data_IF_704880443214
#
_entry.id   IF_704880443214
#
_cell.length_a   1.000
_cell.length_b   1.000
_cell.length_c   1.000
_cell.angle_alpha   90.00
_cell.angle_beta   90.00
_cell.angle_gamma   90.00
#
_symmetry.space_group_name_H-M   'P 1'
#
loop_
_entity.id
_entity.type
_entity.pdbx_description
1 polymer ?
#
# COMPACT_ATOMS: atom_id res chain seq x y z
N UNK A 1 1.46 9.54 -14.05
CA UNK A 1 1.33 8.07 -13.92
C UNK A 1 1.92 8.16 -12.49
N UNK A 2 0.44 7.05 -11.81
CA UNK A 2 0.74 6.45 -10.73
C UNK A 2 1.63 5.33 -10.45
N UNK A 3 2.43 5.01 -9.98
CA UNK A 3 2.82 3.19 -10.42
C UNK A 3 1.92 2.96 -8.97
N UNK A 4 0.75 1.75 -9.08
CA UNK A 4 0.01 1.45 -8.54
C UNK A 4 0.40 0.22 -7.08
N UNK A 5 0.23 1.36 -6.06
CA UNK A 5 0.91 -0.15 -4.87
C UNK A 5 0.56 -1.51 -4.89
N UNK A 6 1.03 -2.59 -4.90
CA UNK A 6 1.07 -3.88 -5.51
C UNK A 6 1.02 -4.99 -4.33
N UNK A 7 1.38 -6.21 -4.48
CA UNK A 7 1.54 -6.98 -3.14
C UNK A 7 2.99 -6.56 -2.43
N UNK A 8 3.17 -7.16 -1.23
CA UNK A 8 4.06 -6.96 -0.14
C UNK A 8 5.14 -7.26 -0.72
N UNK A 9 6.41 -6.80 -0.73
CA UNK A 9 7.49 -6.34 -1.48
C UNK A 9 7.25 -6.10 -2.74
N UNK A 10 6.54 -6.41 -3.95
CA UNK A 10 6.80 -6.34 -5.32
C UNK A 10 6.82 -4.80 -5.46
N UNK A 11 6.21 -3.69 -4.43
CA UNK A 11 5.98 -2.29 -4.68
C UNK A 11 7.17 -2.15 -3.76
N UNK A 12 8.26 -2.32 -4.38
CA UNK A 12 9.49 -1.48 -3.05
C UNK A 12 9.96 -0.36 -3.40
N UNK A 13 10.92 0.20 -2.67
CA UNK A 13 11.63 1.54 -2.83
C UNK A 13 12.45 1.69 -4.26
N UNK A 14 12.68 0.27 -4.39
CA UNK A 14 13.83 0.59 -5.98
C UNK A 14 12.85 0.88 -7.00
N UNK A 15 11.58 0.25 -7.21
CA UNK A 15 10.75 0.87 -8.08
C UNK A 15 10.04 1.82 -8.10
N UNK A 16 9.69 2.23 -6.89
CA UNK A 16 8.98 3.27 -6.15
C UNK A 16 10.06 4.44 -6.80
N UNK A 17 11.26 4.78 -6.73
CA UNK A 17 12.48 5.31 -6.92
C UNK A 17 12.67 6.02 -8.19
N UNK A 18 12.63 4.29 -9.19
CA UNK A 18 13.16 4.54 -10.42
C UNK A 18 11.88 5.21 -11.27
N UNK A 19 10.80 4.73 -10.77
CA UNK A 19 9.54 5.62 -11.29
C UNK A 19 9.60 6.90 -10.64
N UNK A 20 9.73 7.44 -9.77
CA UNK A 20 9.65 8.97 -9.32
C UNK A 20 10.55 9.44 -9.66
N UNK A 21 12.10 9.11 -10.35
CA UNK A 21 13.21 9.30 -11.07
C UNK A 21 12.71 9.85 -12.86
N UNK A 22 11.61 9.51 -12.97
CA UNK A 22 11.16 9.96 -14.01
C UNK A 22 10.13 10.63 -14.77
N UNK A 23 9.94 11.21 -13.48
CA UNK A 23 8.51 12.44 -13.07
C UNK A 23 7.16 12.13 -13.15
N UNK A 24 6.93 10.52 -12.19
CA UNK A 24 5.82 9.55 -12.27
C UNK A 24 5.64 9.58 -10.48
N UNK A 25 4.36 9.54 -10.47
CA UNK A 25 4.34 8.85 -8.34
C UNK A 25 4.68 7.55 -8.67
N UNK A 26 5.71 7.39 -8.05
CA UNK A 26 6.26 5.91 -7.51
C UNK A 26 5.93 5.90 -6.45
N UNK A 27 5.79 4.67 -5.75
CA UNK A 27 4.41 4.18 -4.94
C UNK A 27 4.78 2.72 -4.37
N UNK A 28 5.40 3.27 -2.65
CA UNK A 28 5.78 2.31 -1.96
C UNK A 28 4.71 0.93 -1.41
N UNK A 29 4.69 -0.29 -1.63
CA UNK A 29 4.01 -0.97 -0.17
C UNK A 29 4.13 -0.94 1.20
N UNK A 30 3.56 -0.43 2.18
CA UNK A 30 3.23 -0.40 3.05
C UNK A 30 2.91 -1.43 3.84
N UNK A 31 2.24 -2.64 3.09
CA UNK A 31 1.50 -3.86 3.81
C UNK A 31 2.54 -4.41 4.65
N UNK A 32 2.89 -5.30 5.69
CA UNK A 32 3.79 -5.97 6.41
C UNK A 32 4.62 -5.89 6.07
N UNK A 33 5.17 -4.63 6.00
CA UNK A 33 6.82 -3.93 5.46
C UNK A 33 7.71 -4.21 6.83
N UNK A 34 7.15 -4.35 7.94
CA UNK A 34 7.80 -4.74 9.30
C UNK A 34 8.42 -6.05 9.50
N UNK A 35 7.71 -7.25 8.66
CA UNK A 35 8.49 -8.43 8.23
C UNK A 35 9.44 -8.24 7.04
N UNK A 36 9.18 -7.36 6.21
CA UNK A 36 10.25 -7.16 5.11
C UNK A 36 11.50 -7.05 5.38
N UNK A 37 11.50 -5.50 6.47
CA UNK A 37 12.40 -5.50 7.10
C UNK A 37 13.09 -6.05 7.81
N UNK A 38 12.76 -6.77 8.62
CA UNK A 38 13.29 -7.27 9.45
C UNK A 38 13.95 -8.77 9.04
N UNK A 39 13.32 -9.25 7.49
CA UNK A 39 13.84 -10.79 7.12
C UNK A 39 15.38 -9.77 6.47
N UNK A 40 15.09 -8.68 5.20
CA UNK A 40 16.25 -8.17 4.85
C UNK A 40 17.52 -7.69 5.83
N UNK A 41 17.13 -7.56 7.11
CA UNK A 41 18.61 -7.59 8.36
C UNK A 41 18.82 -8.80 8.18
N UNK A 42 17.97 -9.67 8.31
CA UNK A 42 17.94 -11.22 8.89
C UNK A 42 18.96 -11.61 7.51
N UNK A 43 18.99 -11.42 6.44
CA UNK A 43 18.98 -11.67 5.03
C UNK A 43 20.45 -11.26 5.46
N UNK A 44 21.42 -10.36 6.33
CA UNK A 44 22.43 -9.57 6.30
C UNK A 44 22.89 -8.62 5.42
N UNK A 45 21.52 -7.92 5.38
CA UNK A 45 21.48 -6.14 4.35
C UNK A 45 22.76 -6.32 3.40
N UNK A 46 22.72 -7.07 2.86
CA UNK A 46 24.28 -6.99 2.15
C UNK A 46 24.82 -5.85 1.18
N UNK A 47 23.74 -4.81 0.96
CA UNK A 47 23.92 -4.12 0.20
C UNK A 47 23.68 -2.93 1.29
N UNK A 48 23.73 -3.02 2.39
CA UNK A 48 23.96 -1.65 3.73
C UNK A 48 22.60 -1.27 3.66
N UNK A 49 21.62 -0.94 2.74
CA UNK A 49 20.73 -0.36 2.45
C UNK A 49 19.61 -0.13 3.47
N UNK A 50 19.31 -1.13 4.18
CA UNK A 50 18.60 -1.50 5.21
C UNK A 50 19.02 -0.60 6.28
N UNK A 51 20.40 -0.69 7.01
CA UNK A 51 21.02 -0.15 8.00
C UNK A 51 21.24 1.57 7.29
N UNK A 52 21.38 1.79 6.07
CA UNK A 52 21.66 3.36 5.57
C UNK A 52 20.87 4.02 6.35
N UNK A 53 19.40 4.00 5.60
CA UNK A 53 18.28 4.43 6.27
C UNK A 53 17.85 4.32 7.74
N UNK A 54 18.13 3.43 8.41
CA UNK A 54 17.91 3.06 9.80
C UNK A 54 18.55 4.49 10.60
N UNK A 55 20.28 4.41 10.35
CA UNK A 55 20.97 5.39 10.85
C UNK A 55 20.36 6.97 10.27
N UNK A 56 19.73 7.15 9.35
CA UNK A 56 18.42 8.44 9.24
C UNK A 56 17.30 8.51 9.86
N UNK A 57 16.88 6.87 10.96
CA UNK A 57 15.76 7.54 11.39
C UNK A 57 16.10 8.30 12.80
N UNK A 58 14.79 8.84 13.25
CA UNK A 58 15.52 10.14 14.17
C UNK A 58 15.78 9.51 15.99
N UNK A 59 15.15 8.31 16.19
CA UNK A 59 15.02 7.81 17.20
C UNK A 59 16.49 6.66 17.03
N UNK A 60 17.45 6.87 17.55
CA UNK A 60 18.61 5.83 17.38
C UNK A 60 18.62 4.58 18.20
N UNK A 61 18.03 4.94 19.66
CA UNK A 61 17.72 3.90 20.64
C UNK A 61 16.66 2.69 20.09
N UNK A 62 16.00 2.95 19.08
CA UNK A 62 15.19 2.27 18.57
C UNK A 62 15.39 1.21 17.76
N UNK A 63 16.66 1.96 17.23
CA UNK A 63 17.38 1.42 15.64
C UNK A 63 18.43 0.48 16.27
N UNK A 64 18.86 0.66 17.66
CA UNK A 64 19.92 0.24 18.26
C UNK A 64 18.81 -1.28 18.32
N UNK A 65 17.56 -1.09 19.31
CA UNK A 65 16.95 -1.96 20.02
C UNK A 65 16.73 -3.42 18.18
N UNK A 66 15.99 -2.95 17.14
CA UNK A 66 15.96 -3.32 16.19
C UNK A 66 17.22 -4.24 15.49
N UNK A 67 18.32 -2.86 15.14
CA UNK A 67 19.62 -4.34 14.70
C UNK A 67 19.93 -5.26 15.65
N UNK A 68 20.10 -4.96 17.59
CA UNK A 68 20.76 -5.99 18.19
C UNK A 68 19.01 -7.19 18.12
N UNK A 69 18.47 -7.24 17.79
CA UNK A 69 17.26 -8.43 17.74
C UNK A 69 17.16 -9.11 16.16
N UNK A 70 17.66 -8.26 14.97
CA UNK A 70 16.99 -8.62 13.45
C UNK A 70 18.62 -8.69 12.58
N UNK A 71 19.71 -8.10 12.80
CA UNK A 71 20.66 -7.78 12.00
C UNK A 71 21.59 -8.89 12.07
N UNK A 72 21.60 -9.79 11.18
CA UNK A 72 23.03 -11.02 11.54
C UNK A 72 23.66 -10.88 10.44
N UNK A 73 25.12 -10.34 10.44
CA UNK A 73 26.22 -9.89 9.71
C UNK A 73 26.45 -11.10 9.05
N UNK A 74 26.63 -11.30 7.65
CA UNK A 74 27.08 -11.81 6.34
C UNK A 74 25.29 -12.87 6.08
N UNK A 75 24.26 -12.64 6.92
CA UNK A 75 22.91 -13.05 6.97
C UNK A 75 23.36 -14.89 7.47
N UNK A 76 21.48 -14.89 8.23
CA UNK A 76 21.46 -16.46 8.66
C UNK A 76 21.69 -17.35 8.08
N UNK A 77 21.79 -18.64 8.22
CA UNK A 77 22.10 -19.89 7.74
C UNK A 77 20.31 -20.20 7.03
N UNK A 78 20.63 -21.11 5.61
CA UNK A 78 19.51 -21.23 5.14
C UNK A 78 18.36 -21.85 5.80
N UNK A 79 18.75 -23.14 6.70
CA UNK A 79 18.19 -23.91 7.55
C UNK A 79 17.69 -23.27 8.96
N UNK A 80 17.74 -21.92 9.56
CA UNK A 80 17.20 -20.98 10.02
C UNK A 80 16.05 -20.75 9.96
N UNK A 81 15.22 -20.67 11.25
CA UNK A 81 13.91 -19.72 10.70
C UNK A 81 13.96 -18.27 10.96
N UNK A 82 13.38 -17.61 10.28
CA UNK A 82 13.14 -16.09 10.79
C UNK A 82 13.09 -16.13 11.79
N UNK A 83 13.17 -15.07 13.20
CA UNK A 83 12.94 -14.51 13.96
C UNK A 83 11.47 -13.60 13.45
N UNK A 84 10.61 -13.81 14.05
CA UNK A 84 9.35 -13.15 13.55
C UNK A 84 9.12 -11.41 14.47
N UNK A 85 8.90 -10.88 13.61
CA UNK A 85 8.46 -9.23 14.23
C UNK A 85 7.31 -9.47 15.24
N UNK A 86 7.10 -8.57 16.21
CA UNK A 86 6.07 -8.70 17.10
C UNK A 86 4.43 -8.52 16.49
N UNK A 87 3.54 -9.14 16.73
CA UNK A 87 2.36 -8.55 16.26
C UNK A 87 1.55 -7.13 16.96
N UNK A 88 1.23 -6.55 15.67
CA UNK A 88 0.17 -5.63 16.53
C UNK A 88 -1.16 -5.72 17.00
N UNK A 89 -1.46 -5.54 18.38
CA UNK A 89 -2.27 -5.84 18.96
C UNK A 89 -3.28 -4.80 19.63
N UNK A 90 -4.83 -5.10 20.17
CA UNK A 90 -5.26 -3.70 20.75
C UNK A 90 -4.54 -2.97 21.42
N UNK A 91 -3.56 -3.98 22.46
CA UNK A 91 -2.57 -3.38 23.39
C UNK A 91 -1.53 -2.36 23.22
N UNK A 92 -1.68 -2.42 21.50
CA UNK A 92 -0.45 -1.43 21.01
C UNK A 92 1.27 -1.33 21.97
N UNK A 93 1.55 -2.29 21.94
CA UNK A 93 2.86 -3.12 22.32
C UNK A 93 3.86 -2.17 21.46
N UNK A 94 4.69 -1.18 22.36
CA UNK A 94 5.87 -0.70 22.19
C UNK A 94 6.62 -1.22 21.41
N UNK A 95 7.30 -2.33 21.31
CA UNK A 95 8.11 -3.23 20.17
C UNK A 95 7.66 -3.12 18.98
N UNK A 96 6.16 -3.43 18.85
CA UNK A 96 5.88 -3.53 17.48
C UNK A 96 5.53 -2.37 16.77
N UNK A 97 5.03 -1.39 17.75
CA UNK A 97 4.60 -0.34 17.21
C UNK A 97 6.42 0.34 16.56
N UNK A 98 7.97 0.25 17.35
CA UNK A 98 8.64 1.02 16.80
C UNK A 98 9.59 -0.19 15.38
N UNK A 99 9.07 -1.20 15.65
CA UNK A 99 9.06 -1.60 13.98
C UNK A 99 8.51 -1.34 12.98
N UNK A 100 7.43 -1.45 13.32
CA UNK A 100 6.46 -1.08 12.13
C UNK A 100 6.86 0.60 11.63
N UNK A 101 6.69 1.29 12.39
CA UNK A 101 7.12 2.79 12.43
C UNK A 101 8.18 2.84 11.70
N UNK A 102 9.58 2.06 12.10
CA UNK A 102 11.14 2.40 11.18
C UNK A 102 11.01 1.12 10.21
N UNK A 103 10.21 0.62 9.61
CA UNK A 103 9.85 -0.46 8.34
C UNK A 103 9.55 0.95 7.72
N UNK A 104 8.08 1.42 7.86
CA UNK A 104 7.66 2.39 6.57
C UNK A 104 8.56 3.70 6.48
N UNK A 105 9.27 4.69 7.52
CA UNK A 105 10.10 5.19 7.87
C UNK A 105 11.37 5.05 6.41
N UNK A 106 11.65 3.08 6.50
CA UNK A 106 13.61 2.74 6.22
C UNK A 106 12.81 2.75 4.08
N UNK A 107 11.28 2.07 3.61
CA UNK A 107 11.02 2.15 2.77
C UNK A 107 10.73 3.19 2.17
N UNK A 108 9.99 4.25 2.77
CA UNK A 108 10.01 5.84 2.22
C UNK A 108 11.87 6.35 1.51
N UNK A 109 11.80 6.37 2.60
CA UNK A 109 13.17 6.92 2.88
C UNK A 109 14.53 6.47 1.66
N UNK A 110 14.63 5.44 1.72
CA UNK A 110 15.11 4.93 0.79
C UNK A 110 14.67 5.01 -1.06
N UNK A 111 12.99 4.91 -1.42
CA UNK A 111 12.36 5.85 -1.92
C UNK A 111 13.01 6.95 -2.47
N UNK A 112 12.89 8.05 -1.64
CA UNK A 112 13.43 9.33 -1.71
C UNK A 112 14.34 10.12 -1.98
N UNK A 113 15.68 9.17 -1.35
CA UNK A 113 16.90 9.56 -1.17
C UNK A 113 18.21 9.75 -2.71
N UNK A 114 18.27 10.59 -2.65
CA UNK A 114 18.85 11.35 -3.59
C UNK A 114 18.13 11.68 -4.82
N UNK A 115 17.09 12.30 -4.71
CA UNK A 115 16.58 12.82 -5.68
C UNK A 115 15.21 13.50 -5.34
N UNK A 116 14.45 14.76 -5.80
CA UNK A 116 13.32 15.57 -5.50
C UNK A 116 11.65 14.73 -6.09
N UNK A 117 11.87 13.92 -6.56
CA UNK A 117 10.59 13.66 -6.96
C UNK A 117 9.83 12.81 -6.09
N UNK A 118 8.45 12.58 -6.70
CA UNK A 118 7.46 12.60 -5.66
C UNK A 118 7.34 10.87 -5.08
N UNK A 119 6.96 10.70 -4.00
CA UNK A 119 6.93 9.24 -3.26
C UNK A 119 5.30 9.08 -2.67
N UNK A 120 4.96 7.90 -2.90
CA UNK A 120 3.74 7.53 -2.74
C UNK A 120 4.08 6.02 -1.51
N UNK A 121 2.62 6.16 -0.75
CA UNK A 121 2.70 4.94 -0.22
C UNK A 121 1.10 4.43 -0.17
N UNK A 122 1.39 2.67 -0.20
CA UNK A 122 0.02 2.44 -0.19
C UNK A 122 -0.50 1.59 0.79
N UNK A 123 -1.61 1.65 1.63
CA UNK A 123 -2.24 0.49 2.53
C UNK A 123 -3.50 0.32 2.55
N UNK A 124 -3.66 -0.91 3.20
CA UNK A 124 -4.78 -1.41 2.89
C UNK A 124 -6.18 -1.26 4.09
N UNK A 125 -7.12 -0.32 4.02
CA UNK A 125 -7.92 0.32 5.03
C UNK A 125 -8.74 -1.22 6.30
N UNK A 126 -8.38 -2.47 5.47
CA UNK A 126 -8.80 -3.59 6.27
C UNK A 126 -8.16 -4.41 6.98
N UNK A 127 -6.86 -3.40 6.92
CA UNK A 127 -5.57 -3.84 8.08
C UNK A 127 -5.77 -2.77 8.77
N UNK A 128 -6.83 -2.39 9.98
CA UNK A 128 -6.85 -0.94 11.07
C UNK A 128 -5.57 -1.34 11.75
N UNK A 129 -5.05 -1.92 12.84
CA UNK A 129 -4.63 -1.99 14.14
C UNK A 129 -3.05 -1.40 13.45
N UNK A 130 -2.79 -1.53 12.57
CA UNK A 130 -1.48 -1.23 12.02
C UNK A 130 -1.40 0.53 11.37
N UNK A 131 -2.47 0.87 10.99
CA UNK A 131 -2.85 1.86 10.36
C UNK A 131 -1.89 3.51 10.79
N UNK A 132 -2.51 3.60 12.32
CA UNK A 132 -1.72 4.87 12.61
C UNK A 132 -0.19 4.57 12.86
N UNK A 133 0.79 3.74 13.28
CA UNK A 133 2.17 3.87 13.33
C UNK A 133 2.49 3.48 11.92
N UNK A 134 1.78 2.87 11.03
CA UNK A 134 2.12 3.06 9.86
C UNK A 134 2.48 3.94 8.84
N UNK A 135 1.35 4.85 9.09
CA UNK A 135 1.16 6.38 8.67
C UNK A 135 2.57 7.45 9.36
N UNK A 136 2.23 7.17 10.66
CA UNK A 136 3.56 7.70 11.47
C UNK A 136 4.51 7.84 10.56
N UNK A 137 5.24 6.28 10.64
CA UNK A 137 6.74 5.98 9.66
C UNK A 137 6.61 6.34 8.78
N UNK A 138 6.03 6.29 7.86
CA UNK A 138 6.27 6.94 6.48
C UNK A 138 5.99 9.02 6.44
N UNK A 139 5.27 9.06 7.12
CA UNK A 139 5.18 11.02 7.64
C UNK A 139 6.61 11.17 8.25
N UNK A 140 7.23 10.11 9.29
CA UNK A 140 8.33 10.78 9.27
C UNK A 140 9.56 10.69 8.07
N UNK A 141 9.52 9.92 7.25
CA UNK A 141 10.40 10.06 6.14
C UNK A 141 9.74 11.21 4.92
N UNK A 142 9.39 11.56 5.03
CA UNK A 142 8.72 13.00 3.98
C UNK A 142 7.65 12.19 2.82
N UNK A 143 6.84 11.47 3.19
CA UNK A 143 5.92 10.61 2.14
C UNK A 143 5.60 12.05 1.49
N UNK A 144 4.91 11.96 -0.19
CA UNK A 144 4.51 13.29 -0.54
C UNK A 144 2.93 12.72 -0.76
N UNK A 145 2.66 11.24 -0.65
CA UNK A 145 1.22 10.89 -0.84
C UNK A 145 1.00 9.99 -0.29
N UNK A 146 -0.13 9.87 0.40
CA UNK A 146 -0.70 8.03 0.95
C UNK A 146 -2.11 7.78 0.31
N UNK A 147 -1.94 6.47 -0.02
CA UNK A 147 -2.51 6.29 -0.99
C UNK A 147 -3.46 4.84 0.12
N UNK A 148 -5.17 4.90 -0.14
CA UNK A 148 -5.51 3.80 0.57
C UNK A 148 -6.89 3.34 0.10
N UNK A 149 -6.89 2.13 0.12
CA UNK A 149 -7.79 1.37 -0.44
C UNK A 149 -8.91 0.52 0.40
N UNK A 150 -9.20 -0.76 -0.10
CA UNK A 150 -9.62 -1.85 0.30
C UNK A 150 -10.89 -1.86 1.42
N UNK A 151 -11.38 -0.48 1.32
CA UNK A 151 -12.60 -0.51 2.38
C UNK A 151 -12.75 1.00 2.23
N UNK A 152 -13.53 1.90 3.49
CA UNK A 152 -13.82 3.54 3.80
C UNK A 152 -12.96 4.16 4.48
N UNK A 153 -11.64 4.83 4.06
CA UNK A 153 -10.65 5.01 5.10
C UNK A 153 -10.90 7.36 4.97
N UNK A 154 -12.55 7.08 5.90
CA UNK A 154 -12.77 8.52 6.00
C UNK A 154 -11.96 9.08 7.22
N UNK A 155 -11.16 7.90 8.16
CA UNK A 155 -10.41 8.78 9.06
C UNK A 155 -9.14 9.29 8.76
N UNK A 156 -8.61 8.94 7.66
CA UNK A 156 -7.37 8.71 7.35
C UNK A 156 -6.95 10.22 7.58
N UNK A 157 -7.73 11.19 6.58
CA UNK A 157 -7.37 12.63 6.67
C UNK A 157 -7.25 13.39 8.06
N UNK A 158 -8.23 12.82 9.32
CA UNK A 158 -8.02 13.51 10.66
C UNK A 158 -6.84 12.65 11.18
N UNK A 159 -6.15 11.68 10.74
CA UNK A 159 -5.45 11.52 11.24
C UNK A 159 -4.01 11.88 10.93
N UNK A 160 -3.66 11.99 9.71
CA UNK A 160 -2.61 12.61 8.66
C UNK A 160 -2.49 14.18 9.79
N UNK A 161 -3.80 14.69 9.78
CA UNK A 161 -3.57 16.33 10.35
C UNK A 161 -3.31 16.11 11.75
N UNK A 162 -3.51 15.04 12.22
CA UNK A 162 -3.18 14.98 13.82
C UNK A 162 -1.42 14.75 13.80
N UNK A 163 -1.35 13.86 12.80
CA UNK A 163 0.29 13.32 13.10
C UNK A 163 1.14 14.51 12.67
N UNK A 164 1.07 15.47 12.06
CA UNK A 164 1.12 16.46 10.85
C UNK A 164 1.37 17.42 12.38
N UNK A 165 0.78 17.51 13.25
CA UNK A 165 0.81 18.72 14.54
C UNK A 165 1.49 18.19 15.94
N UNK A 166 2.24 16.64 16.13
CA UNK A 166 2.65 15.84 16.26
C UNK A 166 1.46 15.68 17.63
N UNK A 167 0.03 15.93 17.57
CA UNK A 167 -1.23 15.47 18.05
C UNK A 167 -1.16 13.72 18.17
N UNK A 168 -1.89 13.38 19.00
CA UNK A 168 -2.02 11.81 19.02
C UNK A 168 -3.27 11.70 17.90
N UNK A 169 -2.66 10.62 17.30
CA UNK A 169 -3.35 10.27 16.16
C UNK A 169 -4.19 8.68 16.25
N UNK A 170 -5.80 8.68 16.22
CA UNK A 170 -6.21 7.84 16.34
C UNK A 170 -6.86 7.15 14.89
N UNK A 171 -7.43 5.45 14.67
CA UNK A 171 -8.16 5.04 13.97
C UNK A 171 -9.23 4.36 14.61
N UNK A 172 -10.24 4.08 14.22
CA UNK A 172 -11.21 3.04 14.86
C UNK A 172 -11.03 1.69 13.93
N UNK A 173 -10.95 0.40 14.84
CA UNK A 173 -10.94 -0.66 14.75
C UNK A 173 -11.98 -1.45 14.78
N UNK A 174 -12.63 -2.32 13.81
CA UNK A 174 -13.88 -3.09 13.93
C UNK A 174 -13.74 -3.78 14.79
N UNK A 175 -14.54 -4.19 15.53
CA UNK A 175 -14.76 -5.71 15.94
C UNK A 175 -15.51 -6.53 16.19
N UNK A 176 -15.98 -7.35 15.82
CA UNK A 176 -16.57 -8.47 15.16
C UNK A 176 -17.31 -8.73 16.79
N UNK A 177 -18.61 -8.67 17.08
CA UNK A 177 -19.06 -9.19 18.22
C UNK A 177 -18.53 -8.60 19.57
N UNK A 178 -18.30 -7.23 19.51
CA UNK A 178 -17.45 -6.56 20.57
C UNK A 178 -17.90 -5.28 20.55
N UNK A 179 -17.11 -4.40 21.65
CA UNK A 179 -16.91 -2.83 21.58
C UNK A 179 -16.18 -2.43 20.57
N UNK A 180 -16.52 -0.94 19.52
CA UNK A 180 -15.51 -0.75 18.71
C UNK A 180 -14.16 -0.31 19.86
N UNK A 181 -12.86 -0.40 19.15
CA UNK A 181 -11.49 -0.17 19.64
C UNK A 181 -11.14 0.89 19.19
N UNK A 182 -9.95 1.56 19.38
CA UNK A 182 -9.03 2.55 19.21
C UNK A 182 -7.63 1.59 18.95
N UNK A 183 -6.95 2.16 17.47
CA UNK A 183 -5.69 2.04 17.87
C UNK A 183 -5.04 3.78 17.33
N UNK A 184 -3.97 3.79 18.60
CA UNK A 184 -3.62 5.06 18.52
C UNK A 184 -1.96 5.11 18.32
N UNK A 185 -1.36 6.66 17.71
CA UNK A 185 0.00 7.04 17.69
C UNK A 185 0.00 8.29 18.44
N UNK A 186 0.82 7.99 19.52
CA UNK A 186 1.34 9.52 20.14
C UNK A 186 3.02 9.52 19.15
N UNK A 187 2.97 11.00 18.16
CA UNK A 187 4.78 10.63 17.85
C UNK A 187 5.28 11.34 19.27
N UNK A 188 5.19 12.55 19.98
CA UNK A 188 5.42 12.82 21.18
C UNK A 188 6.48 11.38 21.92
N UNK A 189 6.15 10.33 21.48
CA UNK A 189 6.35 8.74 22.11
C UNK A 189 7.91 9.02 21.50
N UNK A 190 8.05 8.97 20.24
CA UNK A 190 9.05 8.43 18.90
C UNK A 190 10.13 9.82 18.41
N UNK A 191 9.49 10.60 18.93
CA UNK A 191 10.26 12.21 18.42
C UNK A 191 9.98 12.95 19.35
N UNK A 192 11.28 14.17 19.00
CA UNK A 192 10.90 15.83 20.16
C UNK A 192 10.04 16.49 19.59
N UNK A 193 9.37 17.17 20.35
CA UNK A 193 8.54 18.11 20.10
C UNK A 193 8.59 19.07 19.21
N UNK A 194 10.33 19.57 18.48
CA UNK A 194 10.62 20.17 17.45
C UNK A 194 10.31 19.26 16.24
N UNK A 195 10.01 18.34 16.23
CA UNK A 195 10.22 17.98 14.83
C UNK A 195 9.29 17.99 13.90
N UNK A 196 9.46 18.54 12.64
CA UNK A 196 8.46 18.87 11.60
C UNK A 196 8.30 17.85 10.55
N UNK A 197 6.75 17.64 10.36
CA UNK A 197 6.77 16.42 9.73
C UNK A 197 5.53 17.43 8.40
N UNK A 198 6.08 16.95 7.25
CA UNK A 198 4.76 17.57 6.22
C UNK A 198 4.12 16.99 5.91
N UNK A 199 3.02 17.49 6.35
CA UNK A 199 1.85 16.50 5.75
C UNK A 199 1.59 16.52 4.91
N UNK A 200 1.25 15.07 4.04
CA UNK A 200 1.26 14.26 2.63
C UNK A 200 -0.21 14.59 1.97
N UNK A 201 -0.30 14.29 0.84
CA UNK A 201 -1.88 14.27 0.29
C UNK A 201 -2.05 13.21 0.49
N UNK A 202 -3.40 13.25 0.59
CA UNK A 202 -4.18 11.63 0.78
C UNK A 202 -4.90 11.84 -0.50
N UNK A 203 -5.25 9.93 -1.16
CA UNK A 203 -5.90 9.48 -2.31
C UNK A 203 -7.03 8.68 -1.91
N UNK A 204 -7.60 8.51 -1.90
CA UNK A 204 -8.65 7.31 -1.77
C UNK A 204 -9.14 6.33 -2.70
N UNK A 205 -8.98 5.28 -2.77
CA UNK A 205 -9.23 4.35 -3.76
C UNK A 205 -10.60 3.91 -3.97
N UNK A 206 -11.37 4.27 -4.65
CA UNK A 206 -12.63 4.30 -5.01
C UNK A 206 -13.10 3.53 -6.06
N UNK A 207 -14.01 2.34 -6.32
CA UNK A 207 -14.38 1.44 -7.42
C UNK A 207 -15.90 2.51 -7.63
N UNK A 208 -16.90 3.36 -6.92
CA UNK A 208 -17.82 4.18 -7.67
C UNK A 208 -17.89 5.68 -7.21
N UNK A 209 -18.72 6.53 -7.41
CA UNK A 209 -18.80 7.73 -7.64
C UNK A 209 -19.72 8.56 -6.30
N UNK A 210 -20.50 7.04 -5.39
CA UNK A 210 -21.09 7.27 -4.39
C UNK A 210 -20.17 7.26 -3.19
N UNK A 211 -18.92 6.52 -3.33
CA UNK A 211 -18.44 6.03 -1.83
C UNK A 211 -17.46 7.65 -2.42
N UNK A 212 -17.44 8.52 -3.16
CA UNK A 212 -16.24 9.71 -4.02
C UNK A 212 -17.22 10.65 -3.20
N UNK A 213 -18.46 10.95 -3.88
CA UNK A 213 -19.11 11.60 -2.73
C UNK A 213 -19.35 11.67 -1.74
N UNK A 214 -20.18 10.15 -0.79
CA UNK A 214 -19.51 10.09 0.77
C UNK A 214 -18.22 10.52 1.05
N UNK A 215 -16.91 10.16 0.69
CA UNK A 215 -15.99 10.83 1.25
C UNK A 215 -15.50 12.15 0.99
N UNK A 216 -16.04 12.63 0.05
CA UNK A 216 -16.05 14.71 -0.67
C UNK A 216 -16.85 15.56 0.46
N UNK A 217 -17.78 14.94 1.35
CA UNK A 217 -19.41 15.53 1.74
C UNK A 217 -18.47 16.61 3.13
N UNK A 218 -17.51 15.84 3.69
CA UNK A 218 -17.31 15.95 5.30
C UNK A 218 -15.95 16.77 4.95
N UNK A 219 -15.30 17.77 4.84
CA UNK A 219 -13.72 18.40 5.02
C UNK A 219 -13.29 17.53 6.34
N UNK A 220 -13.32 16.93 7.22
CA UNK A 220 -12.80 15.66 8.39
C UNK A 220 -12.65 14.67 7.24
N UNK A 221 -13.10 14.36 6.29
CA UNK A 221 -13.11 13.29 5.88
C UNK A 221 -12.31 13.09 4.33
N UNK A 222 -12.64 14.04 3.70
CA UNK A 222 -12.44 14.49 2.21
C UNK A 222 -10.92 14.24 2.08
N UNK A 223 -10.39 13.63 1.12
CA UNK A 223 -9.50 13.41 0.65
C UNK A 223 -8.99 14.77 -0.80
N UNK A 224 -7.50 14.26 -0.58
CA UNK A 224 -7.05 15.54 -1.83
C UNK A 224 -7.39 14.92 -3.03
N UNK A 225 -7.59 14.19 -3.22
CA UNK A 225 -8.19 13.32 -4.89
C UNK A 225 -8.36 11.75 -4.56
N UNK A 226 -9.12 11.15 -6.17
CA UNK A 226 -9.95 9.83 -5.58
C UNK A 226 -8.70 9.03 -6.80
N UNK A 227 -8.70 7.65 -6.84
CA UNK A 227 -8.37 6.72 -7.03
C UNK A 227 -9.61 5.64 -7.71
N UNK A 228 -9.77 5.83 -8.94
CA UNK A 228 -11.20 5.06 -9.28
C UNK A 228 -10.70 3.80 -10.03
N UNK A 229 -11.50 2.79 -9.61
CA UNK A 229 -9.94 1.53 -9.33
C UNK A 229 -11.54 0.76 -10.35
N UNK A 230 -11.17 0.63 -11.43
CA UNK A 230 -12.56 -0.81 -12.52
C UNK A 230 -12.09 -1.87 -11.73
N UNK A 231 -13.19 -2.82 -12.22
CA UNK A 231 -13.13 -4.19 -11.84
C UNK A 231 -12.02 -4.88 -12.93
N UNK A 232 -11.58 -4.76 -13.81
CA UNK A 232 -10.72 -4.76 -14.54
C UNK A 232 -9.38 -4.66 -13.89
N UNK A 233 -9.01 -4.11 -12.84
CA UNK A 233 -8.12 -4.03 -12.41
C UNK A 233 -7.32 -5.27 -11.70
N UNK A 234 -5.97 -5.77 -12.08
CA UNK A 234 -5.36 -6.69 -11.13
C UNK A 234 -5.62 -6.48 -9.23
N UNK A 235 -5.18 -7.71 -8.70
CA UNK A 235 -5.19 -7.80 -7.17
C UNK A 235 -6.71 -7.95 -6.91
N UNK A 236 -6.84 -7.35 -5.53
CA UNK A 236 -7.91 -6.62 -4.82
C UNK A 236 -9.09 -5.37 -5.38
N UNK A 237 -10.29 -6.56 -6.16
CA UNK A 237 -11.25 -5.07 -6.41
C UNK A 237 -12.17 -5.15 -5.63
N UNK A 238 -13.35 -4.54 -5.80
CA UNK A 238 -14.40 -4.19 -5.35
C UNK A 238 -15.40 -5.44 -5.96
N UNK A 239 -16.36 -5.74 -4.91
CA UNK A 239 -16.82 -7.29 -5.58
C UNK A 239 -18.14 -6.28 -5.96
N UNK A 240 -18.88 -7.53 -6.65
CA UNK A 240 -20.37 -6.84 -7.39
C UNK A 240 -21.10 -6.23 -6.72
N UNK A 241 -21.91 -5.29 -7.32
CA UNK A 241 -23.14 -4.61 -5.71
C UNK A 241 -24.19 -5.78 -6.12
N UNK A 242 -25.06 -6.46 -4.75
CA UNK A 242 -26.02 -7.13 -5.16
C UNK A 242 -25.74 -8.38 -4.99
N UNK A 243 -27.14 -9.29 -5.70
CA UNK A 243 -26.30 -10.37 -5.81
C UNK A 243 -25.35 -10.98 -6.92
N UNK A 244 -23.97 -11.60 -6.29
CA UNK A 244 -23.26 -12.48 -6.64
C UNK A 244 -23.73 -13.57 -7.46
N UNK A 245 -23.13 -12.84 -9.06
CA UNK A 245 -23.35 -14.30 -10.16
C UNK A 245 -21.87 -14.12 -10.86
N UNK A 246 -21.68 -15.47 -11.21
CA UNK A 246 -20.23 -16.14 -11.72
C UNK A 246 -20.54 -16.46 -13.02
N UNK A 247 -19.34 -16.08 -14.19
CA UNK A 247 -19.77 -16.45 -15.32
C UNK A 247 -19.40 -18.16 -15.79
N UNK A 248 -18.77 -18.40 -16.66
CA UNK A 248 -18.38 -19.92 -16.76
C UNK A 248 -17.32 -19.90 -16.28
N UNK A 249 -15.87 -19.15 -16.40
CA UNK A 249 -15.38 -18.94 -15.49
C UNK A 249 -15.00 -19.04 -14.01
N UNK A 250 -15.81 -18.72 -13.62
CA UNK A 250 -16.20 -18.40 -12.27
C UNK A 250 -15.77 -16.96 -11.85
N UNK A 251 -16.03 -16.27 -12.60
CA UNK A 251 -15.56 -14.84 -12.05
C UNK A 251 -16.73 -13.98 -12.35
N UNK A 252 -16.79 -13.03 -11.00
CA UNK A 252 -17.79 -12.00 -10.67
C UNK A 252 -18.48 -11.58 -11.65
N UNK A 253 -19.76 -11.78 -12.41
CA UNK A 253 -20.02 -10.49 -13.12
C UNK A 253 -20.32 -9.07 -12.42
N UNK A 254 -19.89 -7.98 -13.03
CA UNK A 254 -19.70 -7.27 -12.59
C UNK A 254 -21.38 -6.17 -14.02
N UNK A 255 -22.05 -5.52 -13.34
CA UNK A 255 -23.39 -4.42 -13.57
C UNK A 255 -23.07 -2.67 -13.77
N UNK A 256 -23.62 -2.11 -14.45
CA UNK A 256 -24.04 -0.67 -14.34
C UNK A 256 -23.70 -0.02 -13.07
N UNK A 257 -24.01 -1.11 -12.27
CA UNK A 257 -23.93 -0.27 -10.71
C UNK A 257 -22.43 -0.22 -10.03
N UNK A 258 -21.81 -1.46 -10.59
CA UNK A 258 -20.30 -1.22 -10.39
C UNK A 258 -19.43 -0.33 -11.29
N UNK A 259 -19.85 0.52 -12.02
CA UNK A 259 -19.23 1.22 -13.26
C UNK A 259 -19.36 3.07 -12.05
N UNK A 260 -18.35 3.60 -11.97
CA UNK A 260 -18.57 4.88 -11.70
C UNK A 260 -18.78 5.79 -12.57
N UNK A 261 -19.81 7.03 -12.44
CA UNK A 261 -20.14 8.02 -13.13
C UNK A 261 -19.24 8.77 -13.22
N UNK A 262 -18.29 9.39 -14.24
CA UNK A 262 -17.10 10.07 -14.09
C UNK A 262 -17.51 11.68 -13.82
N UNK A 263 -18.66 11.75 -14.89
CA UNK A 263 -19.55 13.28 -14.68
C UNK A 263 -19.68 13.22 -13.54
N UNK A 264 -20.45 12.78 -12.32
CA UNK A 264 -20.47 13.03 -10.77
C UNK A 264 -18.96 13.37 -10.31
N UNK A 265 -17.91 12.00 -10.68
CA UNK A 265 -16.49 12.39 -10.12
C UNK A 265 -16.50 14.12 -10.72
N UNK A 266 -16.47 14.17 -11.85
CA UNK A 266 -15.58 15.73 -11.56
C UNK A 266 -16.93 17.32 -11.14
N UNK A 267 -17.90 16.56 -10.96
CA UNK A 267 -18.53 17.58 -9.86
C UNK A 267 -18.32 17.60 -8.61
N UNK A 268 -17.35 16.73 -7.79
CA UNK A 268 -16.09 16.92 -6.97
C UNK A 268 -15.25 18.20 -6.77
N UNK A 269 -14.88 18.14 -7.77
CA UNK A 269 -13.79 19.46 -8.00
C UNK A 269 -12.15 18.65 -7.22
N UNK A 270 -12.62 17.47 -7.26
CA UNK A 270 -11.41 16.91 -7.08
C UNK A 270 -10.46 16.17 -7.89
N UNK A 271 -9.56 16.56 -8.00
CA UNK A 271 -8.23 15.03 -8.51
C UNK A 271 -8.74 13.80 -8.66
N UNK A 272 -8.71 13.23 -9.87
CA UNK A 272 -8.68 11.48 -9.91
C UNK A 272 -7.94 11.41 -11.16
N UNK A 273 -7.15 9.78 -10.84
CA UNK A 273 -6.97 8.39 -11.42
C UNK A 273 -7.97 7.90 -11.86
N UNK A 274 -7.82 7.01 -13.12
CA UNK A 274 -8.31 5.98 -13.40
C UNK A 274 -7.45 4.87 -13.61
N UNK A 275 -8.03 3.57 -13.03
CA UNK A 275 -7.09 2.62 -12.94
C UNK A 275 -7.82 1.28 -13.42
N UNK A 276 -7.34 0.37 -13.72
CA UNK A 276 -7.86 -0.61 -14.27
C UNK A 276 -7.91 -0.81 -15.96
N UNK A 277 -6.55 -1.65 -16.54
CA UNK A 277 -6.49 -1.49 -18.01
C UNK A 277 -5.67 -0.63 -18.78
N UNK A 278 -5.24 0.53 -18.10
CA UNK A 278 -4.67 1.64 -18.22
C UNK A 278 -3.18 1.53 -19.05
N UNK A 279 -2.83 0.42 -19.06
CA UNK A 279 -1.37 0.29 -19.29
C UNK A 279 -1.08 0.44 -20.58
N UNK A 280 -1.24 1.34 -21.21
CA UNK A 280 -1.30 1.45 -23.09
C UNK A 280 -1.42 2.57 -23.14
N UNK A 281 -0.60 3.33 -24.32
CA UNK A 281 -0.66 5.37 -24.61
C UNK A 281 -2.56 5.05 -25.25
N UNK A 282 -3.22 4.87 -25.50
CA UNK A 282 -4.30 4.86 -26.17
C UNK A 282 -5.19 5.16 -25.05
N UNK A 283 -5.20 4.25 -24.10
CA UNK A 283 -6.27 4.63 -22.71
C UNK A 283 -5.55 5.33 -22.18
N UNK A 284 -4.69 5.68 -22.01
CA UNK A 284 -4.21 7.04 -21.16
C UNK A 284 -4.36 8.14 -21.67
N UNK A 285 -4.59 8.44 -22.73
CA UNK A 285 -5.57 9.42 -23.71
C UNK A 285 -6.63 9.64 -23.62
N UNK A 286 -7.09 8.31 -23.53
CA UNK A 286 -8.55 8.01 -23.28
C UNK A 286 -8.89 8.63 -21.80
N UNK A 287 -8.42 8.47 -21.06
CA UNK A 287 -8.54 8.62 -19.71
C UNK A 287 -8.36 10.29 -19.27
N UNK A 288 -7.22 10.57 -20.01
CA UNK A 288 -7.43 12.51 -19.93
C UNK A 288 -8.50 12.95 -20.66
N UNK A 289 -8.69 12.60 -21.82
CA UNK A 289 -10.14 13.55 -22.59
C UNK A 289 -11.15 13.24 -21.58
N UNK A 290 -11.51 11.88 -20.66
CA UNK A 290 -12.84 11.95 -20.65
C UNK A 290 -12.24 13.00 -18.69
N UNK A 291 -10.92 14.09 -18.33
CA UNK A 291 -10.55 15.00 -17.54
C UNK A 291 -9.94 14.11 -16.25
N UNK A 292 -9.34 13.09 -16.27
CA UNK A 292 -8.70 12.27 -15.26
C UNK A 292 -7.58 12.90 -15.53
N UNK A 293 -6.86 13.34 -13.77
CA UNK A 293 -5.43 14.33 -13.90
C UNK A 293 -4.28 12.68 -14.21
N UNK A 294 -4.93 11.66 -14.58
CA UNK A 294 -3.97 10.73 -15.14
C UNK A 294 -4.49 9.04 -14.82
N UNK A 295 -3.80 8.10 -14.19
CA UNK A 295 -4.00 6.66 -14.63
C UNK A 295 -3.19 6.26 -13.64
N UNK A 296 -3.86 5.25 -12.97
CA UNK A 296 -2.87 4.25 -11.79
C UNK A 296 -2.36 3.07 -12.80
N UNK A 297 -1.17 2.61 -12.71
CA UNK A 297 -0.78 1.15 -13.65
C UNK A 297 0.10 0.25 -12.29
N UNK A 298 -0.74 -0.72 -12.34
CA UNK A 298 -0.10 -2.09 -11.53
C UNK A 298 0.95 -3.51 -12.63
N UNK A 299 0.05 -3.70 -13.05
CA UNK A 299 0.85 -5.01 -13.81
C UNK A 299 1.98 -4.82 -14.66
N UNK A 300 1.80 -3.42 -15.82
CA UNK A 300 3.35 -3.42 -16.22
C UNK A 300 4.08 -3.25 -15.55
N UNK A 301 4.55 -2.28 -14.02
CA UNK A 301 5.22 -2.50 -13.30
C UNK A 301 5.74 -3.74 -12.75
N UNK A 302 5.04 -4.57 -12.36
CA UNK A 302 5.31 -5.56 -11.61
C UNK A 302 6.50 -6.51 -12.55
N UNK A 303 5.81 -6.36 -13.73
CA UNK A 303 6.79 -7.25 -14.25
C UNK A 303 8.31 -6.66 -14.77
N UNK A 304 8.54 -5.73 -14.73
CA UNK A 304 9.67 -4.50 -14.45
C UNK A 304 11.08 -5.15 -13.84
N UNK A 305 11.46 -4.95 -13.84
CA UNK A 305 13.16 -5.38 -13.30
C UNK A 305 13.33 -4.93 -12.40
N UNK A 306 12.48 -3.54 -11.96
CA UNK A 306 12.69 -3.23 -10.35
C UNK A 306 12.04 -3.65 -9.37
N UNK A 307 10.85 -4.34 -10.27
CA UNK A 307 9.83 -4.53 -9.06
C UNK A 307 10.39 -5.72 -8.03
N UNK A 308 10.06 -6.18 -6.78
CA UNK A 308 10.32 -7.21 -5.93
C UNK A 308 9.84 -8.61 -6.60
N UNK A 309 9.31 -8.81 -7.69
CA UNK A 309 9.29 -10.35 -8.11
C UNK A 309 10.73 -10.42 -8.51
N UNK A 310 10.83 -12.29 -7.94
CA UNK A 310 11.91 -13.15 -8.26
C UNK A 310 11.92 -13.74 -9.78
N UNK A 311 13.82 -12.92 -10.51
CA UNK A 311 13.84 -13.01 -12.09
C UNK A 311 13.23 -14.44 -12.51
N UNK A 312 13.12 -15.64 -11.87
CA UNK A 312 12.11 -16.78 -12.33
C UNK A 312 10.72 -16.47 -12.76
N UNK A 313 10.09 -15.67 -11.72
CA UNK A 313 8.57 -15.20 -11.61
C UNK A 313 8.49 -13.94 -12.66
N UNK A 314 9.08 -13.26 -12.98
CA UNK A 314 8.98 -12.21 -13.79
C UNK A 314 9.45 -12.84 -15.21
N UNK A 315 10.07 -13.54 -15.36
CA UNK A 315 10.88 -14.25 -16.43
C UNK A 315 9.33 -15.22 -17.49
N UNK A 316 8.73 -15.98 -16.06
CA UNK A 316 7.33 -16.27 -16.51
C UNK A 316 6.83 -15.57 -17.10
N UNK A 317 6.17 -14.73 -16.30
CA UNK A 317 5.16 -13.57 -16.73
C UNK A 317 5.15 -12.65 -17.63
N UNK A 318 6.58 -12.53 -18.39
CA UNK A 318 7.49 -11.82 -19.70
C UNK A 318 7.10 -12.71 -20.57
N UNK A 319 7.18 -13.91 -20.50
CA UNK A 319 7.00 -15.37 -21.99
C UNK A 319 5.37 -15.34 -22.01
N UNK A 320 4.57 -15.84 -20.87
CA UNK A 320 3.21 -15.18 -21.04
C UNK A 320 2.62 -14.42 -21.98
N UNK A 321 3.49 -13.06 -21.47
CA UNK A 321 2.74 -12.02 -21.77
C UNK A 321 3.21 -11.64 -23.43
N UNK A 322 4.34 -12.22 -24.33
CA UNK A 322 4.72 -12.51 -25.31
C UNK A 322 3.99 -13.53 -26.02
N UNK A 323 3.34 -14.69 -25.08
CA UNK A 323 2.93 -15.47 -26.25
C UNK A 323 1.43 -15.04 -26.07
N UNK A 324 1.08 -13.73 -25.77
CA UNK A 324 -0.44 -13.05 -25.78
C UNK A 324 -1.41 -14.11 -24.67
N UNK A 325 -0.60 -15.01 -23.94
CA UNK A 325 -1.05 -16.15 -23.00
C UNK A 325 -1.00 -15.43 -21.32
N UNK A 326 -0.96 -14.14 -21.16
CA UNK A 326 -1.22 -13.36 -19.83
C UNK A 326 -2.83 -13.30 -19.48
N UNK A 327 -3.09 -13.89 -19.02
CA UNK A 327 -4.59 -13.28 -18.33
C UNK A 327 -4.39 -12.80 -16.87
N UNK A 328 -5.50 -11.82 -16.40
CA UNK A 328 -5.85 -10.88 -15.57
C UNK A 328 -6.90 -11.64 -14.97
N UNK A 329 -7.04 -12.29 -13.73
CA UNK A 329 -8.65 -12.52 -13.38
C UNK A 329 -8.50 -12.40 -11.88
N UNK A 330 -10.09 -12.36 -12.20
CA UNK A 330 -10.91 -11.98 -10.49
C UNK A 330 -10.99 -13.34 -9.62
N UNK A 331 -10.44 -13.70 -8.92
CA UNK A 331 -10.31 -15.31 -8.50
C UNK A 331 -10.91 -15.10 -7.21
N UNK A 332 -12.11 -15.28 -6.79
CA UNK A 332 -12.72 -15.01 -5.30
C UNK A 332 -12.55 -16.28 -4.74
N UNK A 333 -11.82 -17.52 -4.79
CA UNK A 333 -11.09 -18.79 -4.40
C UNK A 333 -9.56 -18.50 -3.80
N UNK A 334 -9.13 -17.71 -4.55
CA UNK A 334 -7.43 -17.35 -4.25
C UNK A 334 -7.20 -16.39 -3.53
N UNK A 335 -8.31 -15.12 -3.90
CA UNK A 335 -8.58 -13.63 -3.29
C UNK A 335 -8.66 -14.19 -1.63
N UNK A 336 -8.12 -13.28 -0.95
CA UNK A 336 -8.40 -13.01 0.26
C UNK A 336 -9.80 -12.86 0.98
N UNK A 337 -10.63 -13.77 0.72
CA UNK A 337 -11.72 -13.64 1.24
C UNK A 337 -11.98 -12.62 2.48
N UNK A 338 -12.94 -11.94 2.10
CA UNK A 338 -13.67 -10.47 3.62
C UNK A 338 -14.17 -11.09 4.39
N UNK A 339 -12.88 -12.70 5.18
CA UNK A 339 -13.09 -12.57 6.40
C UNK A 339 -12.36 -12.40 6.99
N UNK A 340 -12.49 -11.35 8.06
CA UNK A 340 -12.20 -10.60 9.37
C UNK A 340 -11.31 -12.11 10.46
N UNK A 341 -10.80 -13.03 9.36
CA UNK A 341 -9.88 -13.80 10.69
C UNK A 341 -8.67 -13.13 10.55
N UNK A 342 -7.86 -12.65 11.04
CA UNK A 342 -6.47 -12.10 11.75
C UNK A 342 -5.95 -13.65 12.37
N UNK A 343 -5.99 -14.64 11.01
CA UNK A 343 -5.17 -15.70 10.95
C UNK A 343 -3.82 -15.55 9.86
N UNK A 344 -3.04 -16.19 10.96
CA UNK A 344 -1.44 -15.86 10.33
C UNK A 344 -1.46 -16.56 9.21
N UNK A 345 -1.96 -16.36 8.16
CA UNK A 345 -1.58 -16.63 6.74
C UNK A 345 -1.23 -15.47 5.95
N UNK A 346 -0.52 -14.29 6.58
CA UNK A 346 -0.18 -13.77 5.96
C UNK A 346 1.09 -13.45 5.10
N UNK A 347 1.96 -14.86 5.20
CA UNK A 347 2.65 -15.41 4.60
C UNK A 347 2.69 -15.61 2.83
N UNK A 348 1.31 -16.02 2.74
CA UNK A 348 -0.05 -16.13 1.56
C UNK A 348 -0.30 -15.34 0.81
N UNK A 349 -0.07 -13.96 1.03
CA UNK A 349 -0.74 -13.08 0.29
C UNK A 349 0.24 -12.41 -0.88
N UNK A 350 1.33 -12.81 -0.98
CA UNK A 350 2.72 -12.70 -2.20
C UNK A 350 1.89 -13.29 -3.76
N UNK A 351 0.60 -14.13 -3.28
CA UNK A 351 0.38 -14.90 -4.60
C UNK A 351 -1.01 -14.81 -4.92
N UNK A 352 -1.66 -13.19 -4.35
CA UNK A 352 -2.64 -12.56 -4.92
C UNK A 352 -2.75 -11.86 -6.15
N UNK A 353 -1.46 -11.08 -6.35
CA UNK A 353 -1.56 -10.32 -7.06
C UNK A 353 -1.57 -11.33 -9.02
N UNK A 354 -1.36 -12.28 -9.05
CA UNK A 354 -1.66 -13.36 -9.94
C UNK A 354 -2.07 -14.35 -10.04
N UNK A 355 -3.46 -14.85 -10.30
CA UNK A 355 -4.08 -15.98 -10.78
C UNK A 355 -3.04 -16.59 -11.74
N UNK A 356 -1.72 -17.48 -11.46
CA UNK A 356 -1.48 -18.22 -12.54
C UNK A 356 -2.47 -19.47 -12.56
N UNK A 357 -3.36 -19.90 -13.81
CA UNK A 357 -3.82 -21.35 -13.96
C UNK A 357 -2.34 -21.81 -13.89
N UNK A 358 -2.63 -22.86 -13.33
CA UNK A 358 -1.35 -23.78 -13.86
C UNK A 358 -2.74 -25.30 -14.97
N UNK A 359 -2.53 -24.86 -15.53
CA UNK A 359 -3.01 -25.97 -16.95
C UNK A 359 -2.38 -27.55 -16.33
#
# INVERSE_FOLDING_TARGET
IIQGGMGIAVSNWELAKTVSMQGQLGVVSGTAIDNVMARRLQDGDLSGNTRRALAQFPNQEVVSKILAKYFIEGGKAANVPYVMVPKITLEQKRDAQEILIAANFVEVWLAKEGHNGLIGINFLHKIQMTTAASVFGAMLAGVDYIIMGAGIPRELPKLIRSIAKLEVGSVPVDVIGGSAALTSINPLDFVSAGTQIKKPKFLAIISVDVLGTYLARDEETRPDGFIIEHNSAGGHNAPPRGKWEFDENGEPIYGPKDIADIEKMKKLELPFWLAGTYGNPERVKAALAQGAAGVQVGTLFAISNHSGFSSKTRGQLLNKLKSNNLEIKTDVKASDRKSTRLNSSHANISYAVFCLKKK
#
